data_IF_953460555257
#
_entry.id   IF_953460555257
#
_cell.length_a   1.000
_cell.length_b   1.000
_cell.length_c   1.000
_cell.angle_alpha   90.00
_cell.angle_beta   90.00
_cell.angle_gamma   90.00
#
_symmetry.space_group_name_H-M   'P 1'
#
loop_
_entity.id
_entity.type
_entity.pdbx_description
1 polymer ?
#
# COMPACT_ATOMS: atom_id res chain seq x y z
N UNK A 1 -6.68 14.29 -21.15
CA UNK A 1 -7.64 14.91 -19.87
C UNK A 1 -7.44 16.11 -19.19
N UNK A 2 -6.01 16.72 -18.67
CA UNK A 2 -6.23 17.77 -17.94
C UNK A 2 -6.70 18.60 -18.83
N UNK A 3 -6.22 19.34 -19.99
CA UNK A 3 -6.92 20.27 -20.60
C UNK A 3 -8.43 20.15 -20.66
N UNK A 4 -8.80 19.14 -20.75
CA UNK A 4 -10.23 18.91 -20.53
C UNK A 4 -10.81 19.63 -19.52
N UNK A 5 -10.50 19.48 -18.20
CA UNK A 5 -10.80 19.44 -17.60
C UNK A 5 -10.61 21.41 -16.96
N UNK A 6 -9.38 21.88 -17.55
CA UNK A 6 -9.42 23.36 -17.30
C UNK A 6 -10.39 23.69 -18.17
N UNK A 7 -10.78 23.98 -19.36
CA UNK A 7 -11.87 23.95 -20.17
C UNK A 7 -13.44 24.23 -19.23
N UNK A 8 -13.68 22.88 -18.59
CA UNK A 8 -15.00 22.65 -17.97
C UNK A 8 -14.94 23.60 -16.51
N UNK A 9 -13.61 23.66 -15.76
CA UNK A 9 -13.38 24.36 -15.09
C UNK A 9 -13.73 26.08 -15.63
N UNK A 10 -13.22 26.37 -16.26
CA UNK A 10 -13.29 27.91 -16.95
C UNK A 10 -14.84 28.11 -17.42
N UNK A 11 -15.11 26.98 -18.32
CA UNK A 11 -16.70 27.39 -18.60
C UNK A 11 -17.23 27.78 -16.95
N UNK A 12 -17.29 26.99 -15.95
CA UNK A 12 -18.26 27.13 -15.10
C UNK A 12 -17.28 27.89 -13.89
N UNK A 13 -16.64 29.17 -15.07
CA UNK A 13 -16.28 30.26 -13.95
C UNK A 13 -15.74 30.10 -12.58
N UNK A 14 -14.96 28.65 -12.41
CA UNK A 14 -14.01 28.38 -11.44
C UNK A 14 -12.69 28.84 -11.63
N UNK A 15 -12.37 29.17 -10.26
CA UNK A 15 -10.57 29.89 -10.17
C UNK A 15 -9.73 28.79 -10.06
N UNK A 16 -9.14 28.44 -10.89
CA UNK A 16 -8.22 27.52 -10.90
C UNK A 16 -6.68 28.12 -11.45
N UNK A 17 -5.51 27.20 -10.14
CA UNK A 17 -4.34 27.53 -10.67
C UNK A 17 -4.09 26.60 -11.94
N UNK A 18 -3.23 27.44 -12.78
CA UNK A 18 -2.88 26.25 -13.86
C UNK A 18 -1.56 25.66 -13.65
N UNK A 19 -0.85 26.26 -12.54
CA UNK A 19 0.84 25.49 -11.93
C UNK A 19 0.50 24.98 -11.07
N UNK A 20 -0.68 24.76 -10.64
CA UNK A 20 -1.31 23.40 -9.45
C UNK A 20 -1.26 22.06 -10.02
N UNK A 21 -0.01 21.55 -9.50
CA UNK A 21 0.10 19.62 -9.44
C UNK A 21 -0.83 19.43 -8.50
N UNK A 22 -1.56 18.43 -9.02
CA UNK A 22 -2.64 17.06 -8.23
C UNK A 22 -2.45 16.99 -7.27
N UNK A 23 -0.90 16.84 -7.08
CA UNK A 23 -0.29 16.27 -5.60
C UNK A 23 -0.49 17.09 -5.28
N UNK A 24 0.08 18.49 -5.25
CA UNK A 24 0.32 19.43 -4.29
C UNK A 24 -1.42 19.81 -3.77
N UNK A 25 -1.99 19.69 -4.57
CA UNK A 25 -3.58 19.39 -4.08
C UNK A 25 -4.09 18.64 -2.99
N UNK A 26 -3.76 17.88 -3.40
CA UNK A 26 -4.18 16.67 -2.59
C UNK A 26 -3.46 16.08 -1.61
N UNK A 27 -2.44 16.31 -0.95
CA UNK A 27 -1.54 16.33 -0.03
C UNK A 27 -0.53 17.41 0.49
N UNK A 28 -1.07 18.90 -0.33
CA UNK A 28 0.06 19.87 0.64
C UNK A 28 1.12 20.29 0.15
N UNK A 29 2.22 21.31 0.34
CA UNK A 29 3.29 21.43 0.45
C UNK A 29 4.36 20.04 1.82
N UNK A 30 3.64 19.67 2.72
CA UNK A 30 4.59 19.13 3.84
C UNK A 30 5.18 17.77 3.21
N UNK A 31 4.58 16.98 2.57
CA UNK A 31 4.34 15.80 1.72
C UNK A 31 5.58 15.52 0.56
N UNK A 32 5.43 16.75 -0.21
CA UNK A 32 6.70 16.87 -0.93
C UNK A 32 7.61 17.02 -0.38
N UNK A 33 8.00 17.91 0.34
CA UNK A 33 9.27 18.14 1.27
C UNK A 33 9.95 17.01 1.71
N UNK A 34 8.82 15.85 2.06
CA UNK A 34 9.64 14.52 2.70
C UNK A 34 10.20 13.48 1.43
N UNK A 35 9.68 14.04 0.26
CA UNK A 35 10.08 13.01 -0.71
C UNK A 35 11.29 13.25 -0.71
N UNK A 36 11.36 15.03 -1.34
CA UNK A 36 12.38 15.66 -1.94
C UNK A 36 13.87 15.17 -0.52
N UNK A 37 14.07 14.52 0.69
CA UNK A 37 15.00 14.36 1.56
C UNK A 37 15.18 12.76 0.78
N UNK A 38 14.57 12.44 -0.04
CA UNK A 38 14.80 11.25 -0.42
C UNK A 38 15.79 11.08 -2.31
N UNK A 39 16.97 10.42 -1.69
CA UNK A 39 18.06 9.91 -3.19
C UNK A 39 17.45 9.58 -4.39
N UNK A 40 15.50 9.70 -4.91
CA UNK A 40 15.03 9.16 -5.73
C UNK A 40 14.91 10.28 -7.00
N UNK A 41 14.98 9.50 -7.68
CA UNK A 41 14.71 10.69 -8.92
C UNK A 41 13.26 11.29 -8.97
N UNK A 42 12.48 12.82 -9.01
CA UNK A 42 12.29 13.26 -8.93
C UNK A 42 10.69 12.95 -10.03
N UNK A 43 10.14 11.88 -9.88
CA UNK A 43 9.11 11.42 -11.32
C UNK A 43 7.96 11.60 -10.48
N UNK A 44 7.19 12.02 -11.43
CA UNK A 44 5.60 12.12 -11.39
C UNK A 44 5.15 10.62 -10.94
N UNK A 45 5.74 9.67 -11.53
CA UNK A 45 5.22 8.27 -11.38
C UNK A 45 5.68 8.32 -9.50
N UNK A 46 6.73 7.95 -8.98
CA UNK A 46 7.40 8.27 -7.73
C UNK A 46 5.90 9.14 -6.54
N UNK A 47 5.69 9.78 -6.90
CA UNK A 47 4.91 10.62 -6.15
C UNK A 47 3.51 9.88 -6.17
N UNK A 48 3.04 9.51 -7.03
CA UNK A 48 1.98 8.94 -7.22
C UNK A 48 1.64 7.68 -6.52
N UNK A 49 2.82 6.90 -6.81
CA UNK A 49 2.96 5.64 -6.18
C UNK A 49 3.44 5.94 -4.57
N UNK A 50 4.02 6.94 -4.21
CA UNK A 50 3.61 7.23 -2.86
C UNK A 50 2.38 7.81 -1.91
N UNK A 51 1.76 8.56 -2.33
CA UNK A 51 0.78 8.85 -2.25
C UNK A 51 -0.11 7.78 -2.51
N UNK A 52 -0.67 6.70 -3.35
CA UNK A 52 -1.44 5.12 -3.21
C UNK A 52 -0.79 4.54 -1.96
N UNK A 53 1.07 4.80 -1.47
CA UNK A 53 1.07 3.89 -0.32
C UNK A 53 0.91 4.65 0.86
N UNK A 54 0.62 5.71 1.04
CA UNK A 54 0.42 6.70 1.96
C UNK A 54 -1.50 6.59 2.58
N UNK A 55 -1.91 6.26 1.50
CA UNK A 55 -3.08 6.23 1.73
C UNK A 55 -4.03 4.54 1.91
N UNK A 56 -3.08 3.86 2.07
CA UNK A 56 -3.08 2.52 1.85
C UNK A 56 -3.90 1.78 2.75
N UNK A 57 -4.96 0.82 3.00
CA UNK A 57 -5.48 0.09 4.07
C UNK A 57 -5.67 -1.03 3.31
N UNK A 58 -5.65 -2.01 4.75
CA UNK A 58 -5.49 -3.46 4.24
C UNK A 58 -4.81 -4.47 3.85
N UNK A 59 -4.27 -4.04 2.48
CA UNK A 59 -2.98 -4.62 1.26
C UNK A 59 -2.92 -3.91 0.30
N UNK A 60 -1.64 -3.92 -0.07
CA UNK A 60 -0.65 -3.02 -0.98
C UNK A 60 -0.13 -4.01 -1.54
N UNK A 61 0.06 -4.11 -3.28
CA UNK A 61 0.78 -5.21 -3.95
C UNK A 61 1.81 -4.11 -4.46
N UNK A 62 3.39 -4.26 -4.19
CA UNK A 62 4.04 -2.92 -5.81
C UNK A 62 4.84 -4.54 -6.34
N UNK A 63 4.88 -3.92 -7.56
CA UNK A 63 5.72 -4.53 -8.40
C UNK A 63 6.92 -3.68 -7.87
N UNK A 64 8.40 -4.45 -8.12
CA UNK A 64 9.68 -3.35 -7.30
C UNK A 64 10.85 -4.78 -8.10
N UNK A 65 11.11 -4.43 -9.12
CA UNK A 65 12.26 -5.53 -9.64
C UNK A 65 13.28 -4.95 -9.33
N UNK A 66 13.74 -3.66 -9.06
CA UNK A 66 15.03 -3.32 -8.44
C UNK A 66 15.18 -2.87 -7.05
N UNK A 67 14.43 -3.72 -6.48
CA UNK A 67 14.10 -3.96 -4.59
C UNK A 67 14.27 -1.92 -4.49
N UNK A 68 13.65 -1.32 -4.55
CA UNK A 68 13.51 0.45 -4.69
C UNK A 68 12.27 0.63 -3.67
N UNK A 69 11.31 0.17 -3.31
CA UNK A 69 10.19 0.19 -2.84
C UNK A 69 10.20 -0.03 -1.46
N UNK A 70 11.24 -0.06 -0.60
CA UNK A 70 11.12 -0.34 1.15
C UNK A 70 11.81 0.91 1.46
N UNK A 71 12.26 1.89 1.04
CA UNK A 71 12.51 3.28 1.35
C UNK A 71 11.04 3.99 1.45
N UNK A 72 10.69 4.11 0.43
CA UNK A 72 9.13 4.73 -0.19
C UNK A 72 8.22 4.12 0.87
N UNK A 73 8.10 2.89 1.44
CA UNK A 73 7.03 2.24 1.95
C UNK A 73 7.60 2.53 3.57
N UNK A 74 8.59 3.07 3.71
CA UNK A 74 9.30 3.29 5.27
C UNK A 74 8.70 4.19 5.74
N UNK A 75 8.78 5.56 4.72
CA UNK A 75 8.48 6.91 4.76
C UNK A 75 6.81 7.21 4.31
N UNK A 76 6.30 6.23 4.16
CA UNK A 76 4.92 6.41 3.59
C UNK A 76 4.28 6.09 5.10
N UNK A 77 4.84 4.85 6.19
CA UNK A 77 4.55 4.30 7.26
C UNK A 77 4.89 5.25 8.35
N UNK A 78 5.18 6.43 8.58
CA UNK A 78 6.48 7.02 9.54
C UNK A 78 5.63 7.26 11.06
N UNK A 79 4.34 6.97 11.19
CA UNK A 79 3.26 6.50 12.05
C UNK A 79 3.27 5.27 12.78
N UNK A 80 3.27 4.52 11.74
CA UNK A 80 3.56 2.91 12.35
C UNK A 80 4.53 2.09 12.43
N UNK A 81 4.71 1.33 12.91
CA UNK A 81 6.27 0.01 13.15
C UNK A 81 6.26 -0.75 11.97
N UNK A 82 6.98 -0.71 11.11
CA UNK A 82 7.10 -1.59 10.35
C UNK A 82 7.64 -2.74 9.89
N UNK A 83 7.64 -3.79 9.91
CA UNK A 83 7.97 -5.10 10.15
C UNK A 83 8.52 -5.43 8.86
N UNK A 84 9.91 -5.64 8.09
CA UNK A 84 10.17 -5.80 6.97
C UNK A 84 10.46 -7.31 7.26
N UNK A 85 9.69 -8.64 6.25
CA UNK A 85 10.04 -9.77 6.69
C UNK A 85 10.27 -10.42 4.97
N UNK A 86 10.90 -11.84 5.07
CA UNK A 86 10.66 -12.26 3.21
C UNK A 86 9.85 -13.49 2.84
N UNK A 87 9.02 -13.86 2.25
CA UNK A 87 8.11 -14.89 1.92
C UNK A 87 8.79 -16.38 2.67
N UNK A 88 9.70 -16.78 2.84
CA UNK A 88 10.71 -17.75 3.31
C UNK A 88 10.95 -17.58 4.57
N UNK A 89 11.05 -16.39 5.41
CA UNK A 89 11.20 -16.43 6.35
C UNK A 89 10.37 -17.27 7.15
N UNK A 90 10.58 -18.17 8.51
CA UNK A 90 10.46 -19.19 9.28
C UNK A 90 9.43 -18.36 10.35
N UNK A 91 9.33 -17.38 10.35
CA UNK A 91 8.95 -16.28 11.40
C UNK A 91 7.35 -15.89 10.56
N UNK A 92 7.38 -15.62 9.48
CA UNK A 92 6.55 -14.73 8.70
C UNK A 92 5.25 -14.96 9.08
N UNK A 93 4.65 -16.13 9.09
CA UNK A 93 3.31 -15.95 9.95
C UNK A 93 3.12 -15.95 11.59
N UNK A 94 3.90 -15.93 11.90
CA UNK A 94 3.89 -15.13 13.32
C UNK A 94 4.03 -13.64 13.79
N UNK A 95 5.16 -13.63 12.89
CA UNK A 95 4.88 -11.61 12.58
C UNK A 95 3.71 -11.35 11.90
N UNK A 96 3.36 -11.79 11.00
CA UNK A 96 1.98 -11.14 10.39
C UNK A 96 0.62 -11.43 11.52
N UNK A 97 0.42 -12.52 11.67
CA UNK A 97 -0.52 -12.45 13.21
C UNK A 97 -0.33 -11.39 14.01
N UNK A 98 1.26 -11.61 14.69
CA UNK A 98 1.45 -9.96 15.48
C UNK A 98 1.39 -8.72 15.55
N UNK A 99 1.29 -8.50 13.72
CA UNK A 99 0.96 -7.18 12.96
C UNK A 99 -0.56 -7.22 13.05
N UNK A 100 -1.23 -7.73 12.51
CA UNK A 100 -2.74 -7.83 12.52
C UNK A 100 -3.28 -7.56 13.66
N UNK A 101 -3.10 -8.43 14.83
CA UNK A 101 -3.70 -7.96 15.86
C UNK A 101 -3.30 -6.69 17.01
N UNK A 102 -1.98 -5.71 16.69
CA UNK A 102 -1.36 -4.54 16.95
C UNK A 102 -1.26 -3.89 15.89
N UNK A 103 -2.32 -3.78 14.75
CA UNK A 103 -2.56 -3.14 13.53
C UNK A 103 -0.98 -2.13 13.09
N UNK A 104 0.52 -3.13 13.14
CA UNK A 104 1.29 -2.76 12.66
C UNK A 104 1.53 -2.81 11.42
N UNK A 105 2.69 -2.24 10.78
CA UNK A 105 2.62 -2.42 9.07
C UNK A 105 3.50 -3.69 8.94
N UNK A 106 3.08 -4.77 7.99
CA UNK A 106 4.42 -5.72 7.74
C UNK A 106 4.35 -5.30 6.23
N UNK A 107 5.91 -5.60 5.70
CA UNK A 107 5.75 -5.54 4.60
C UNK A 107 7.09 -7.15 3.99
N UNK A 108 5.82 -7.97 3.12
CA UNK A 108 6.72 -9.46 2.69
C UNK A 108 7.79 -8.94 1.48
N UNK A 109 8.80 -9.43 1.55
CA UNK A 109 9.48 -9.55 0.09
C UNK A 109 9.68 -10.55 -0.56
N UNK A 110 10.37 -11.01 -1.95
CA UNK A 110 10.44 -12.10 -3.02
C UNK A 110 9.30 -12.73 -2.64
N UNK A 111 7.97 -12.62 -2.68
CA UNK A 111 6.67 -13.27 -2.77
C UNK A 111 6.06 -13.45 -3.83
N UNK A 112 6.74 -13.75 -4.84
CA UNK A 112 6.99 -13.95 -6.77
C UNK A 112 6.24 -15.53 -6.54
N UNK A 113 6.56 -16.27 -5.24
CA UNK A 113 5.73 -17.58 -5.29
C UNK A 113 5.24 -17.76 -4.38
N UNK A 114 3.78 -18.27 -4.05
CA UNK A 114 2.76 -19.03 -3.27
C UNK A 114 2.43 -17.70 -2.50
N UNK A 115 2.14 -16.64 -2.91
CA UNK A 115 1.76 -14.98 -2.38
C UNK A 115 -0.06 -15.45 -2.34
N UNK A 116 -0.47 -16.46 -2.96
CA UNK A 116 -1.78 -16.69 -2.56
C UNK A 116 -1.94 -16.93 -1.32
N UNK A 117 -1.11 -17.34 -0.90
CA UNK A 117 -0.99 -18.04 0.43
C UNK A 117 -1.90 -16.50 1.64
N UNK A 118 -1.12 -15.61 1.62
CA UNK A 118 -1.03 -14.39 1.96
C UNK A 118 -2.32 -13.34 1.40
N UNK A 119 -2.69 -13.17 -0.23
CA UNK A 119 -3.17 -12.80 -0.55
C UNK A 119 -4.91 -13.51 -0.36
N UNK A 120 -5.20 -14.14 -0.04
CA UNK A 120 -6.19 -14.91 -0.38
C UNK A 120 -7.50 -14.56 0.71
N UNK A 121 -6.68 -14.66 2.20
CA UNK A 121 -7.29 -14.26 3.55
C UNK A 121 -7.88 -12.57 3.60
N UNK A 122 -6.85 -11.86 2.34
CA UNK A 122 -7.42 -10.31 2.33
C UNK A 122 -8.66 -10.05 1.58
N UNK A 123 -8.30 -10.75 -0.04
CA UNK A 123 -9.40 -10.37 -0.31
C UNK A 123 -10.71 -10.85 -0.59
N UNK A 124 -10.69 -12.42 0.42
CA UNK A 124 -11.92 -12.77 0.92
C UNK A 124 -12.96 -12.20 1.72
N UNK A 125 -11.67 -10.87 2.37
CA UNK A 125 -12.49 -10.91 3.84
C UNK A 125 -13.17 -11.43 4.47
N UNK A 126 -12.70 -12.54 5.17
CA UNK A 126 -13.69 -13.27 6.20
C UNK A 126 -13.15 -12.85 7.52
N UNK A 127 -14.29 -11.92 7.59
CA UNK A 127 -13.86 -11.04 8.81
C UNK A 127 -15.09 -11.81 9.83
N UNK A 128 -14.86 -12.15 10.90
CA UNK A 128 -16.00 -12.13 12.17
C UNK A 128 -15.61 -11.25 13.26
N UNK A 129 -17.30 -10.61 13.42
CA UNK A 129 -16.88 -9.33 14.30
C UNK A 129 -17.83 -10.32 15.60
N UNK A 130 -16.95 -10.69 16.76
CA UNK A 130 -17.27 -10.99 18.38
C UNK A 130 -17.24 -9.65 19.17
N UNK A 131 -18.33 -9.14 19.51
CA UNK A 131 -17.98 -7.57 20.73
C UNK A 131 -17.63 -6.58 19.39
N UNK A 132 -16.85 -6.29 20.19
CA UNK A 132 -15.67 -5.16 20.23
C UNK A 132 -14.17 -5.72 19.00
N UNK A 133 -14.49 -7.01 19.27
CA UNK A 133 -13.07 -7.61 18.50
C UNK A 133 -13.41 -8.29 16.86
N UNK A 134 -12.69 -7.65 16.39
CA UNK A 134 -12.83 -8.27 14.73
C UNK A 134 -11.09 -9.45 14.51
N UNK A 135 -12.25 -10.24 13.98
CA UNK A 135 -11.06 -11.05 13.81
C UNK A 135 -11.14 -11.80 12.35
N UNK A 136 -9.77 -12.22 11.88
CA UNK A 136 -9.97 -12.87 10.38
C UNK A 136 -9.20 -14.05 10.12
N UNK A 137 -9.62 -14.87 9.60
CA UNK A 137 -9.31 -16.20 9.22
C UNK A 137 -7.42 -15.95 8.31
N UNK A 138 -6.84 -16.08 8.93
CA UNK A 138 -5.07 -16.39 8.05
C UNK A 138 -4.58 -18.03 8.53
N UNK A 139 -3.76 -18.16 7.38
CA UNK A 139 -3.25 -19.85 7.52
C UNK A 139 -4.16 -20.67 8.25
N UNK A 140 -5.32 -20.56 7.91
CA UNK A 140 -6.30 -21.67 8.72
C UNK A 140 -6.55 -20.96 10.27
N UNK A 141 -6.12 -20.92 10.74
CA UNK A 141 -6.09 -20.31 12.22
C UNK A 141 -7.45 -18.42 11.97
N UNK A 142 -8.24 -18.45 13.14
CA UNK A 142 -9.05 -17.11 13.61
C UNK A 142 -7.48 -16.48 14.06
N UNK A 143 -7.36 -14.97 13.81
CA UNK A 143 -6.59 -14.52 14.42
C UNK A 143 -7.15 -12.71 14.45
N UNK A 144 -6.90 -12.39 15.81
CA UNK A 144 -7.21 -10.98 15.82
C UNK A 144 -6.88 -9.85 14.52
N UNK A 145 -7.49 -8.97 14.07
CA UNK A 145 -7.74 -8.03 13.50
C UNK A 145 -7.85 -6.59 13.85
N UNK A 146 -6.47 -5.36 13.72
CA UNK A 146 -6.86 -4.37 13.92
C UNK A 146 -7.09 -3.51 12.30
N UNK A 147 -8.02 -2.69 12.27
CA UNK A 147 -8.09 -1.83 11.49
C UNK A 147 -7.02 -0.66 10.96
N UNK A 148 -6.02 -0.91 11.64
CA UNK A 148 -4.89 -0.26 11.29
C UNK A 148 -3.81 -0.69 10.50
N UNK A 149 -4.06 -2.23 10.31
CA UNK A 149 -2.74 -2.95 10.19
C UNK A 149 -3.23 -2.89 8.67
N UNK A 150 -1.83 -2.93 8.11
CA UNK A 150 -2.05 -2.66 6.70
C UNK A 150 -0.10 -4.14 5.90
N UNK A 151 -0.37 -4.57 4.92
CA UNK A 151 0.14 -5.32 4.67
C UNK A 151 0.92 -5.11 3.18
N UNK A 152 2.11 -4.41 2.97
CA UNK A 152 2.64 -4.31 1.43
C UNK A 152 3.17 -5.65 0.90
N UNK A 153 2.76 -5.81 -0.05
CA UNK A 153 3.90 -7.29 -1.18
C UNK A 153 4.85 -6.74 -1.75
N UNK A 154 5.43 -6.94 -1.60
CA UNK A 154 6.96 -6.93 -2.80
C UNK A 154 6.79 -8.08 -3.98
N UNK A 155 6.47 -7.71 -4.85
CA UNK A 155 7.17 -9.00 -6.74
C UNK A 155 7.84 -8.48 -7.52
N UNK A 156 8.68 -9.05 -8.11
CA UNK A 156 10.23 -8.59 -8.63
C UNK A 156 9.15 -8.59 -9.99
N UNK A 157 8.05 -9.04 -10.47
CA UNK A 157 7.65 -9.41 -11.37
C UNK A 157 6.35 -9.17 -11.93
N UNK A 158 5.61 -9.04 -13.61
CA UNK A 158 4.22 -8.41 -13.86
C UNK A 158 3.52 -9.73 -13.73
N UNK A 159 4.09 -11.25 -13.56
CA UNK A 159 3.36 -12.53 -13.98
C UNK A 159 2.08 -12.59 -12.85
N UNK A 160 2.83 -11.63 -11.69
CA UNK A 160 1.22 -11.41 -10.69
C UNK A 160 -0.11 -11.08 -11.22
N UNK A 161 0.10 -9.90 -12.38
CA UNK A 161 -1.39 -9.06 -12.85
C UNK A 161 -2.11 -10.73 -13.56
N UNK A 162 -1.33 -11.05 -14.26
CA UNK A 162 -2.46 -12.35 -14.79
C UNK A 162 -3.14 -12.91 -14.12
N UNK A 163 -2.55 -12.98 -12.78
CA UNK A 163 -3.39 -14.22 -11.56
C UNK A 163 -4.35 -12.81 -10.79
N UNK A 164 -3.39 -12.19 -10.75
CA UNK A 164 -5.16 -11.14 -10.14
C UNK A 164 -6.57 -10.65 -10.88
N UNK A 165 -6.24 -10.77 -12.57
CA UNK A 165 -6.85 -10.68 -13.48
C UNK A 165 -7.82 -12.11 -13.33
N UNK A 166 -7.24 -13.00 -13.08
CA UNK A 166 -7.95 -14.86 -12.77
C UNK A 166 -9.00 -14.79 -12.20
N UNK A 167 -8.81 -14.11 -10.77
CA UNK A 167 -8.88 -14.28 -9.44
C UNK A 167 -10.46 -13.14 -9.36
N UNK A 168 -10.33 -11.79 -10.25
CA UNK A 168 -11.48 -11.23 -10.20
C UNK A 168 -12.53 -11.69 -10.99
#
# INVERSE_FOLDING_TARGET
MRAHWEDLLSEAGAQFDPELNHIDFVEGENTLSKLHGLQFPHTQTIYENFLILSRKKDLVVCIDPDDQAIPVISMSNLETTTIVTHMNDKFLKKNLIQSMARGESITVRNADRDYELLLSPFLRKFIKKEKETVYMRVFGSLCQYNDSFCMCILISDYSFLRFLLAML
#
